data_IF_247257546583
#
_entry.id   IF_247257546583
#
_cell.length_a   1.000
_cell.length_b   1.000
_cell.length_c   1.000
_cell.angle_alpha   90.00
_cell.angle_beta   90.00
_cell.angle_gamma   90.00
#
_symmetry.space_group_name_H-M   'P 1'
#
loop_
_entity.id
_entity.type
_entity.pdbx_description
1 polymer ?
#
# COMPACT_ATOMS: atom_id res chain seq x y z
N UNK A 1 2.90 0.71 4.23
CA UNK A 1 2.34 1.35 5.26
C UNK A 1 1.45 0.20 5.42
N UNK A 2 1.22 -0.34 6.56
CA UNK A 2 0.56 -1.15 7.03
C UNK A 2 -0.53 -0.66 7.83
N UNK A 3 -1.64 -1.72 8.22
CA UNK A 3 -2.92 -1.69 8.32
C UNK A 3 -2.62 -1.30 10.14
N UNK A 4 -3.22 -0.06 10.82
CA UNK A 4 -3.08 0.59 12.10
C UNK A 4 -1.45 1.47 12.24
N UNK A 5 -0.82 1.37 11.41
CA UNK A 5 0.48 1.74 11.53
C UNK A 5 0.71 3.42 11.72
N UNK A 6 1.39 3.81 12.57
CA UNK A 6 2.07 5.24 12.56
C UNK A 6 2.45 5.72 11.41
N UNK A 7 1.46 6.97 10.57
CA UNK A 7 1.92 8.07 9.59
C UNK A 7 2.26 9.35 10.08
N UNK A 8 3.39 9.82 9.54
CA UNK A 8 4.05 10.95 9.79
C UNK A 8 3.85 11.86 8.33
N UNK A 9 3.23 13.07 8.74
CA UNK A 9 2.54 14.09 7.50
C UNK A 9 3.50 15.16 8.36
N UNK A 10 3.39 16.17 7.21
CA UNK A 10 4.43 17.50 7.13
C UNK A 10 3.28 18.42 6.71
N UNK A 11 3.01 19.96 7.78
CA UNK A 11 2.64 20.46 6.84
C UNK A 11 3.07 21.43 5.97
N UNK A 12 2.42 21.85 4.81
CA UNK A 12 2.59 22.59 3.54
C UNK A 12 2.57 24.35 4.26
N UNK A 13 1.73 24.65 4.74
CA UNK A 13 1.27 25.92 5.01
C UNK A 13 1.34 25.94 6.77
N UNK A 14 1.11 27.21 7.25
CA UNK A 14 1.09 27.53 8.79
C UNK A 14 -0.57 27.15 8.99
N UNK A 15 -0.81 26.48 10.17
CA UNK A 15 -2.01 25.83 10.68
C UNK A 15 -2.50 27.01 11.90
N UNK A 16 -3.61 27.34 12.47
CA UNK A 16 -3.99 27.96 13.47
C UNK A 16 -4.94 26.62 14.04
N UNK A 17 -4.03 26.51 15.52
CA UNK A 17 -4.45 25.12 16.08
C UNK A 17 -4.20 26.00 17.90
N UNK A 18 -5.03 25.41 19.15
CA UNK A 18 -5.18 25.84 20.13
C UNK A 18 -4.98 27.42 20.40
N UNK A 19 -4.95 28.27 20.02
CA UNK A 19 -4.81 29.62 19.99
C UNK A 19 -3.60 29.49 19.71
N UNK A 20 -2.70 28.85 19.19
CA UNK A 20 -1.41 29.52 18.28
C UNK A 20 -1.35 28.91 16.84
N UNK A 21 -0.57 29.61 16.29
CA UNK A 21 -0.11 29.17 14.59
C UNK A 21 0.96 28.54 14.61
N UNK A 22 0.72 27.21 14.46
CA UNK A 22 1.88 25.68 13.76
C UNK A 22 2.42 26.63 12.35
N UNK A 23 4.03 26.36 12.24
CA UNK A 23 4.30 27.05 11.14
C UNK A 23 4.55 25.84 10.26
N UNK A 24 4.86 26.20 8.63
CA UNK A 24 4.65 24.94 7.62
C UNK A 24 6.22 24.34 8.47
N UNK A 25 6.25 23.28 7.99
CA UNK A 25 7.19 22.12 8.55
C UNK A 25 6.72 21.38 9.41
N UNK A 26 6.28 21.54 10.07
CA UNK A 26 5.97 20.89 11.17
C UNK A 26 4.86 19.76 11.41
N UNK A 27 5.17 18.50 12.02
CA UNK A 27 5.13 17.25 11.91
C UNK A 27 3.69 16.78 12.41
N UNK A 28 2.90 16.48 12.05
CA UNK A 28 1.83 15.82 12.42
C UNK A 28 1.79 14.14 12.46
N UNK A 29 1.05 13.70 13.60
CA UNK A 29 1.31 12.09 13.99
C UNK A 29 0.00 11.54 13.82
N UNK A 30 -0.32 10.62 12.74
CA UNK A 30 -1.60 10.36 13.11
C UNK A 30 -1.50 8.26 13.15
N UNK A 31 -2.42 7.83 13.53
CA UNK A 31 -2.32 6.12 12.91
C UNK A 31 -3.37 6.41 11.20
N UNK A 32 -2.65 5.27 10.27
CA UNK A 32 -3.47 4.98 9.15
C UNK A 32 -4.16 3.66 9.34
N UNK A 33 -5.14 3.32 8.66
CA UNK A 33 -6.00 2.70 8.28
C UNK A 33 -5.96 1.98 6.86
N UNK A 34 -6.27 1.07 6.30
CA UNK A 34 -5.98 0.70 4.93
C UNK A 34 -7.76 0.33 4.55
N UNK A 35 -8.32 0.89 3.96
CA UNK A 35 -9.79 -0.12 3.66
C UNK A 35 -9.93 0.25 2.02
N UNK A 36 -9.86 -1.29 1.85
CA UNK A 36 -9.71 -1.02 0.47
C UNK A 36 -8.56 -0.20 -0.64
N UNK A 37 -9.22 0.81 -1.39
CA UNK A 37 -8.16 1.54 -2.06
C UNK A 37 -7.10 3.05 -1.89
N UNK A 38 -8.10 3.09 -0.04
CA UNK A 38 -8.26 4.06 0.46
C UNK A 38 -7.01 4.15 1.77
N UNK A 39 -6.43 4.30 2.06
CA UNK A 39 -5.87 5.04 3.64
C UNK A 39 -6.72 6.09 4.39
N UNK A 40 -7.28 6.10 5.34
CA UNK A 40 -7.82 6.75 6.18
C UNK A 40 -6.51 7.12 6.96
N UNK A 41 -6.69 8.54 7.53
CA UNK A 41 -5.72 8.69 8.42
C UNK A 41 -6.26 9.36 9.65
N UNK A 42 -6.43 8.76 11.07
CA UNK A 42 -6.66 9.41 11.98
C UNK A 42 -5.40 10.28 13.23
N UNK A 43 -5.79 11.41 12.65
CA UNK A 43 -5.13 12.55 13.60
C UNK A 43 -5.13 12.73 14.63
N UNK A 44 -5.25 12.39 16.52
CA UNK A 44 -5.34 12.62 17.31
C UNK A 44 -4.45 14.00 17.88
N UNK A 45 -3.07 14.35 17.62
CA UNK A 45 -2.20 15.26 17.98
C UNK A 45 -1.28 15.67 17.03
N UNK A 46 -0.95 16.78 17.48
CA UNK A 46 0.66 17.43 16.48
C UNK A 46 1.31 17.49 18.06
N UNK A 47 2.44 17.76 17.67
CA UNK A 47 3.91 17.79 18.30
C UNK A 47 4.89 19.29 17.57
N UNK A 48 4.18 20.00 18.34
CA UNK A 48 5.11 21.40 18.23
C UNK A 48 6.19 22.15 19.57
N UNK A 49 7.52 22.52 18.93
CA UNK A 49 7.63 22.98 20.23
C UNK A 49 8.37 22.04 22.09
N UNK A 50 7.99 20.79 21.66
CA UNK A 50 8.48 19.67 23.13
C UNK A 50 6.62 19.87 23.59
N UNK A 51 5.52 20.29 22.95
CA UNK A 51 4.47 20.35 23.35
C UNK A 51 3.37 19.38 22.58
N UNK A 52 2.43 18.03 23.38
CA UNK A 52 2.15 17.79 22.40
C UNK A 52 0.38 18.39 22.37
N UNK A 53 -0.24 18.86 21.37
CA UNK A 53 -1.30 19.44 21.18
C UNK A 53 -1.87 18.53 20.90
N UNK A 54 -3.61 18.06 21.59
CA UNK A 54 -4.52 17.43 21.01
C UNK A 54 -5.47 18.02 19.97
N UNK A 55 -5.72 17.24 18.74
CA UNK A 55 -5.55 17.78 17.61
C UNK A 55 -7.39 16.28 17.15
N UNK A 56 -8.09 17.07 16.58
CA UNK A 56 -8.97 16.18 15.59
C UNK A 56 -9.15 16.40 14.51
N UNK A 57 -8.51 16.26 13.24
CA UNK A 57 -8.51 16.42 11.83
C UNK A 57 -8.59 14.95 11.60
N UNK A 58 -9.47 15.67 9.98
CA UNK A 58 -9.97 14.54 8.91
C UNK A 58 -9.03 14.94 7.86
N UNK A 59 -8.30 13.48 7.34
CA UNK A 59 -7.73 13.81 6.29
C UNK A 59 -8.55 13.91 4.76
N UNK A 60 -8.25 14.38 3.91
CA UNK A 60 -9.09 14.55 2.59
C UNK A 60 -8.17 14.34 1.38
N UNK A 61 -8.04 13.42 0.56
CA UNK A 61 -7.42 13.56 -0.80
C UNK A 61 -7.85 15.11 -1.49
N UNK A 62 -6.88 14.90 -2.80
CA UNK A 62 -7.29 15.82 -3.61
C UNK A 62 -8.55 16.15 -4.23
N UNK A 63 -9.03 14.96 -4.54
CA UNK A 63 -10.49 14.66 -4.69
C UNK A 63 -11.61 14.96 -4.21
N UNK A 64 -11.23 15.47 -3.17
CA UNK A 64 -12.42 15.83 -1.53
C UNK A 64 -13.08 14.67 -0.61
N UNK A 65 -12.55 13.37 -1.55
CA UNK A 65 -12.66 12.47 -0.35
C UNK A 65 -11.73 12.04 0.83
N UNK A 66 -13.11 11.72 1.91
CA UNK A 66 -11.67 11.46 2.88
C UNK A 66 -11.13 10.16 3.00
N UNK A 67 -9.80 10.45 3.59
CA UNK A 67 -8.62 9.35 3.48
C UNK A 67 -7.77 10.04 2.19
N UNK A 68 -6.51 8.76 1.94
CA UNK A 68 -5.98 9.10 0.43
C UNK A 68 -6.10 8.11 -0.19
N UNK A 69 -6.27 8.09 -1.94
CA UNK A 69 -6.41 7.46 -2.80
C UNK A 69 -4.90 6.50 -2.87
N UNK A 70 -5.14 5.26 -2.68
CA UNK A 70 -3.25 4.11 -2.78
C UNK A 70 -4.08 3.35 -3.63
N UNK A 71 -3.60 3.66 -5.53
CA UNK A 71 -3.92 2.25 -5.65
C UNK A 71 -2.72 1.39 -5.49
N UNK A 72 -3.51 -0.04 -5.99
CA UNK A 72 -2.93 -1.08 -5.72
C UNK A 72 -2.62 -1.71 -3.95
N UNK A 73 -3.73 -0.91 -2.90
CA UNK A 73 -3.38 -1.09 -2.18
C UNK A 73 -2.86 -2.49 -1.51
N UNK A 74 -2.11 -2.98 -0.54
CA UNK A 74 -1.52 -3.44 -0.16
C UNK A 74 -2.39 -4.96 -0.02
N UNK A 75 -3.52 -4.88 0.50
CA UNK A 75 -4.53 -6.06 0.23
C UNK A 75 -4.58 -6.89 -1.23
N UNK A 76 -4.92 -6.12 -2.40
CA UNK A 76 -4.41 -6.24 -3.45
C UNK A 76 -3.80 -7.12 -3.75
N UNK A 77 -2.07 -6.54 -3.44
CA UNK A 77 -0.47 -7.10 -3.90
C UNK A 77 -0.70 -8.51 -2.76
N UNK A 78 -1.26 -8.99 -1.82
CA UNK A 78 -1.10 -9.88 -0.61
C UNK A 78 -2.02 -11.11 -1.90
N UNK A 79 -3.31 -11.10 -2.45
CA UNK A 79 -3.91 -11.94 -2.63
C UNK A 79 -2.98 -12.23 -4.11
N UNK A 80 -2.52 -10.70 -5.22
CA UNK A 80 -1.44 -11.07 -6.53
C UNK A 80 -0.64 -12.33 -5.96
N UNK A 81 0.03 -11.72 -5.03
CA UNK A 81 1.46 -12.36 -4.39
C UNK A 81 1.17 -13.84 -4.57
N UNK A 82 0.27 -14.23 -3.86
CA UNK A 82 -0.44 -15.93 -3.08
C UNK A 82 -0.81 -16.27 -4.93
N UNK A 83 -1.60 -15.68 -5.43
CA UNK A 83 -1.95 -16.11 -7.38
C UNK A 83 -0.64 -16.60 -8.08
N UNK A 84 0.29 -15.61 -8.02
CA UNK A 84 1.13 -15.85 -8.31
C UNK A 84 2.34 -16.72 -7.92
N UNK A 85 2.32 -17.08 -6.51
CA UNK A 85 2.65 -18.38 -6.05
C UNK A 85 2.12 -19.74 -6.16
N UNK A 86 1.15 -19.27 -6.79
CA UNK A 86 0.22 -20.93 -6.78
C UNK A 86 0.45 -21.05 -8.45
N UNK A 87 0.55 -19.73 -9.34
CA UNK A 87 0.88 -19.75 -10.50
C UNK A 87 1.57 -20.41 -11.46
N UNK A 88 2.73 -20.30 -10.71
CA UNK A 88 4.48 -20.80 -11.22
C UNK A 88 4.43 -22.38 -10.85
N UNK A 89 3.40 -23.22 -10.14
CA UNK A 89 3.51 -25.03 -10.31
C UNK A 89 3.09 -25.06 -11.52
N UNK A 90 2.32 -24.48 -12.25
CA UNK A 90 1.18 -24.91 -13.25
C UNK A 90 1.94 -25.01 -14.63
N UNK A 91 3.12 -24.65 -14.67
CA UNK A 91 3.40 -24.30 -16.14
C UNK A 91 4.35 -24.72 -16.74
N UNK A 92 5.04 -25.64 -15.82
CA UNK A 92 6.27 -26.26 -16.34
C UNK A 92 6.15 -27.93 -16.78
N UNK A 93 5.26 -28.59 -17.01
CA UNK A 93 4.91 -29.74 -17.86
C UNK A 93 4.28 -29.86 -19.26
N UNK A 94 4.22 -28.88 -19.95
CA UNK A 94 3.51 -29.60 -21.04
C UNK A 94 4.20 -28.67 -22.48
N UNK A 95 5.50 -28.96 -22.59
CA UNK A 95 5.84 -28.58 -24.58
C UNK A 95 7.15 -29.72 -24.88
N UNK A 96 7.13 -30.80 -26.21
CA UNK A 96 5.88 -30.36 -27.19
C UNK A 96 7.00 -31.35 -27.97
N UNK A 97 6.40 -32.59 -28.64
CA UNK A 97 5.97 -33.48 -29.66
C UNK A 97 7.52 -34.30 -30.54
N UNK A 98 7.42 -34.66 -31.16
CA UNK A 98 7.93 -35.55 -32.44
C UNK A 98 9.19 -36.62 -32.10
N UNK A 99 9.03 -37.15 -31.58
CA UNK A 99 10.33 -38.10 -31.32
C UNK A 99 9.74 -39.87 -31.81
N UNK A 100 8.60 -40.33 -31.02
CA UNK A 100 8.71 -41.63 -30.70
C UNK A 100 7.53 -42.51 -32.10
N UNK A 101 8.17 -41.73 -33.17
CA UNK A 101 8.01 -42.80 -34.40
C UNK A 101 8.92 -42.92 -35.16
N UNK A 102 10.85 -42.02 -35.08
CA UNK A 102 11.71 -42.70 -35.37
C UNK A 102 12.46 -43.42 -34.94
N UNK A 103 12.04 -44.16 -33.93
CA UNK A 103 12.80 -45.36 -32.93
C UNK A 103 12.54 -46.56 -33.79
N UNK A 104 11.42 -46.98 -34.79
CA UNK A 104 11.46 -47.76 -35.59
C UNK A 104 11.86 -48.07 -36.81
N UNK A 105 12.73 -46.79 -37.18
CA UNK A 105 13.82 -47.27 -38.13
C UNK A 105 15.36 -47.46 -38.17
N UNK A 106 15.45 -47.57 -36.82
CA UNK A 106 16.97 -47.54 -36.33
C UNK A 106 16.86 -49.33 -36.24
N UNK A 107 16.44 -50.30 -36.36
CA UNK A 107 16.44 -51.57 -35.82
C UNK A 107 16.38 -52.43 -36.87
N UNK A 108 16.61 -51.87 -38.22
CA UNK A 108 16.67 -52.76 -39.04
C UNK A 108 18.30 -52.25 -39.98
N UNK A 109 18.78 -52.82 -39.29
CA UNK A 109 20.39 -52.58 -39.36
C UNK A 109 21.32 -53.59 -38.95
#
# INVERSE_FOLDING_TARGET
VTDGQTVRLRLLEPMAVAGRTIPRGAVVVGTGKIQGERLDIEITSLEYDGTIIPVELAVYDTDGQPGIFIPNSMEMNAVREVAANMGGSLGSSINISTNAGAQLASDLG
#
